data_IF_523778791633
#
_entry.id   IF_523778791633
#
_cell.length_a   1.000
_cell.length_b   1.000
_cell.length_c   1.000
_cell.angle_alpha   90.00
_cell.angle_beta   90.00
_cell.angle_gamma   90.00
#
_symmetry.space_group_name_H-M   'P 1'
#
loop_
_entity.id
_entity.type
_entity.pdbx_description
1 polymer ?
#
# COMPACT_ATOMS: atom_id res chain seq x y z
N UNK A 1 8.71 -16.51 13.10
CA UNK A 1 8.11 -15.70 14.12
C UNK A 1 6.68 -16.12 13.26
N UNK A 2 6.17 -16.68 14.50
CA UNK A 2 4.56 -16.87 13.89
C UNK A 2 3.94 -15.76 14.09
N UNK A 3 3.57 -15.08 12.68
CA UNK A 3 2.38 -13.84 12.76
C UNK A 3 1.11 -14.08 13.05
N UNK A 4 0.48 -13.60 13.76
CA UNK A 4 -0.95 -13.79 14.03
C UNK A 4 -1.97 -13.40 13.15
N UNK A 5 -2.96 -13.96 13.23
CA UNK A 5 -3.89 -14.07 11.69
C UNK A 5 -4.26 -12.78 12.03
N UNK A 6 -4.78 -11.60 12.73
CA UNK A 6 -4.74 -10.01 12.97
C UNK A 6 -3.79 -9.44 11.91
N UNK A 7 -2.69 -9.56 12.53
CA UNK A 7 -1.58 -8.85 12.03
C UNK A 7 -1.19 -9.65 10.44
N UNK A 8 -1.23 -10.74 9.91
CA UNK A 8 -1.85 -10.93 8.55
C UNK A 8 -2.50 -10.59 7.33
N UNK A 9 -3.49 -10.44 8.21
CA UNK A 9 -5.00 -9.53 7.57
C UNK A 9 -4.45 -8.11 7.62
N UNK A 10 -4.12 -7.13 8.05
CA UNK A 10 -3.26 -5.93 8.18
C UNK A 10 -2.19 -5.88 7.10
N UNK A 11 -1.11 -6.73 6.89
CA UNK A 11 -0.25 -7.01 5.78
C UNK A 11 -0.79 -7.13 4.64
N UNK A 12 -1.70 -8.27 4.40
CA UNK A 12 -2.45 -8.45 2.89
C UNK A 12 -3.03 -7.09 2.53
N UNK A 13 -4.16 -6.38 3.53
CA UNK A 13 -4.73 -4.83 3.45
C UNK A 13 -3.81 -4.06 3.03
N UNK A 14 -2.72 -3.54 3.48
CA UNK A 14 -1.64 -2.91 2.65
C UNK A 14 -1.17 -2.85 1.61
N UNK A 15 -0.49 -4.40 1.11
CA UNK A 15 -0.40 -5.05 -0.13
C UNK A 15 -1.18 -4.55 -0.91
N UNK A 16 -2.75 -5.21 -0.46
CA UNK A 16 -3.61 -5.03 -1.87
C UNK A 16 -4.15 -3.32 -1.81
N UNK A 17 -3.89 -2.85 -0.83
CA UNK A 17 -4.01 -0.47 -1.31
C UNK A 17 -2.91 -0.44 -2.23
N UNK A 18 -1.94 -0.81 -1.61
CA UNK A 18 -0.45 -0.10 -2.60
C UNK A 18 -0.05 -0.91 -4.43
N UNK A 19 -0.56 -1.90 -4.07
CA UNK A 19 -1.19 -2.86 -5.85
C UNK A 19 -1.94 -2.31 -6.22
N UNK A 20 -3.38 -2.02 -5.60
CA UNK A 20 -4.08 -1.79 -6.15
C UNK A 20 -3.96 -0.17 -6.67
N UNK A 21 -2.99 0.93 -6.02
CA UNK A 21 -2.55 2.03 -6.40
C UNK A 21 -1.83 1.86 -7.40
N UNK A 22 -0.72 1.21 -7.69
CA UNK A 22 0.44 0.69 -8.23
C UNK A 22 -0.07 0.08 -9.98
N UNK A 23 -1.16 -0.59 -10.18
CA UNK A 23 -1.28 -0.74 -11.56
C UNK A 23 -3.21 0.43 -11.88
N UNK A 24 -3.08 1.64 -11.33
CA UNK A 24 -3.97 2.80 -12.05
C UNK A 24 -2.89 3.45 -12.71
N UNK A 25 -1.33 3.62 -12.35
CA UNK A 25 -0.94 4.14 -13.58
C UNK A 25 -0.76 6.00 -12.80
N UNK A 26 0.09 6.60 -13.47
CA UNK A 26 0.04 7.98 -13.69
C UNK A 26 -0.94 8.69 -14.17
N UNK A 27 -1.75 8.03 -14.81
CA UNK A 27 -2.78 8.15 -15.75
C UNK A 27 -4.37 7.98 -14.64
N UNK A 28 -4.82 9.13 -14.18
CA UNK A 28 -6.25 9.34 -13.75
C UNK A 28 -7.12 8.58 -14.41
N UNK A 29 -7.29 7.60 -15.50
CA UNK A 29 -8.21 7.42 -16.61
C UNK A 29 -9.19 6.59 -16.07
N UNK A 30 -9.97 7.21 -15.06
CA UNK A 30 -11.97 6.37 -14.89
C UNK A 30 -12.55 7.52 -14.28
N UNK A 31 -12.74 8.99 -14.74
CA UNK A 31 -13.04 10.06 -14.61
C UNK A 31 -14.49 9.89 -15.02
N UNK A 32 -15.62 9.17 -14.27
CA UNK A 32 -16.74 9.13 -14.08
C UNK A 32 -17.01 9.56 -12.49
N UNK A 33 -15.93 9.78 -11.82
CA UNK A 33 -16.19 10.56 -10.45
C UNK A 33 -15.09 10.91 -10.11
N UNK A 34 -14.78 11.93 -9.60
CA UNK A 34 -13.65 12.73 -9.54
C UNK A 34 -13.12 11.25 -8.24
N UNK A 35 -11.48 11.27 -8.43
CA UNK A 35 -11.19 9.98 -7.52
C UNK A 35 -11.13 10.75 -6.12
N UNK A 36 -11.82 10.13 -5.25
CA UNK A 36 -11.77 10.63 -3.83
C UNK A 36 -10.55 11.36 -3.21
N UNK A 37 -9.37 10.72 -3.92
CA UNK A 37 -7.72 11.53 -2.83
C UNK A 37 -7.78 12.40 -3.58
N UNK A 38 -8.07 13.11 -5.17
CA UNK A 38 -7.65 14.44 -5.46
C UNK A 38 -8.61 15.47 -5.17
N UNK A 39 -10.17 15.15 -4.91
CA UNK A 39 -11.27 15.69 -3.65
C UNK A 39 -10.38 16.00 -2.38
N UNK A 40 -9.82 15.25 -2.04
CA UNK A 40 -9.24 15.25 -0.59
C UNK A 40 -7.56 16.60 -0.57
N UNK A 41 -7.19 15.81 -1.99
CA UNK A 41 -5.58 16.87 -1.99
C UNK A 41 -6.12 18.29 -2.40
N UNK A 42 -7.49 18.38 -3.20
CA UNK A 42 -7.86 20.00 -3.57
C UNK A 42 -8.41 20.40 -2.65
N UNK A 43 -8.96 19.37 -1.50
CA UNK A 43 -10.03 20.42 -0.24
C UNK A 43 -9.25 20.14 1.01
N UNK A 44 -8.04 19.49 1.03
CA UNK A 44 -6.73 19.59 2.22
C UNK A 44 -7.77 18.77 3.49
N UNK A 45 -8.83 17.24 3.13
CA UNK A 45 -9.63 16.69 3.94
C UNK A 45 -10.45 17.64 4.53
N UNK A 46 -11.08 18.75 4.65
CA UNK A 46 -12.64 19.34 5.01
C UNK A 46 -13.80 18.72 4.16
N UNK A 47 -14.57 17.59 4.88
CA UNK A 47 -15.62 17.68 4.33
C UNK A 47 -16.63 18.99 3.95
N UNK A 48 -17.54 18.75 2.69
CA UNK A 48 -18.30 20.11 3.01
C UNK A 48 -19.46 19.74 3.94
N UNK A 49 -20.17 20.99 4.47
CA UNK A 49 -20.93 21.20 5.59
C UNK A 49 -22.80 20.22 5.03
N UNK A 50 -22.90 20.07 6.14
CA UNK A 50 -24.35 19.14 6.18
C UNK A 50 -25.36 20.10 5.91
N UNK A 51 -25.84 19.99 4.14
CA UNK A 51 -27.30 20.48 4.17
C UNK A 51 -28.11 19.17 4.10
N UNK A 52 -29.18 20.06 5.12
CA UNK A 52 -29.96 18.77 5.60
C UNK A 52 -30.89 18.06 4.84
N UNK A 53 -30.41 17.02 5.68
CA UNK A 53 -31.82 15.77 4.84
C UNK A 53 -31.55 15.12 3.79
N UNK A 54 -30.56 14.13 3.15
CA UNK A 54 -30.61 13.40 2.23
C UNK A 54 -29.30 12.27 2.45
N UNK A 55 -29.94 11.30 1.78
CA UNK A 55 -29.11 10.00 1.88
C UNK A 55 -27.97 9.79 1.40
N UNK A 56 -27.81 11.27 0.11
CA UNK A 56 -26.79 11.05 -0.25
C UNK A 56 -25.52 11.52 0.77
N UNK A 57 -25.74 12.85 2.18
CA UNK A 57 -24.70 12.62 2.89
C UNK A 57 -24.25 11.84 3.61
N UNK A 58 -25.19 10.58 4.11
CA UNK A 58 -24.60 9.32 4.66
C UNK A 58 -23.79 8.57 4.15
N UNK A 59 -24.10 8.46 2.47
CA UNK A 59 -23.19 8.04 1.37
C UNK A 59 -22.04 8.69 1.36
N UNK A 60 -21.66 9.68 1.13
CA UNK A 60 -20.51 11.14 1.17
C UNK A 60 -19.79 10.87 2.03
N UNK A 61 -20.18 10.46 3.28
CA UNK A 61 -19.71 10.51 4.28
C UNK A 61 -18.90 9.34 4.64
N UNK A 62 -20.08 8.14 4.46
CA UNK A 62 -19.04 6.62 4.16
C UNK A 62 -17.76 6.43 3.41
N UNK A 63 -18.39 6.85 2.35
CA UNK A 63 -17.02 6.78 1.16
C UNK A 63 -16.08 7.99 1.31
N UNK A 64 -16.20 8.94 2.38
CA UNK A 64 -15.20 9.83 2.74
C UNK A 64 -14.59 9.04 4.15
N UNK A 65 -15.07 8.31 5.13
CA UNK A 65 -14.79 7.48 5.72
C UNK A 65 -13.98 6.01 5.09
N UNK A 66 -14.62 5.94 4.37
CA UNK A 66 -13.81 4.75 3.64
C UNK A 66 -12.36 4.48 2.81
N UNK A 67 -12.84 6.27 2.23
CA UNK A 67 -11.29 6.49 1.57
C UNK A 67 -10.28 7.10 2.38
N UNK A 68 -10.70 7.62 4.09
CA UNK A 68 -9.85 8.25 4.81
C UNK A 68 -8.97 7.34 5.07
N UNK A 69 -9.89 6.02 5.59
CA UNK A 69 -8.74 4.83 5.90
C UNK A 69 -7.89 4.12 5.00
N UNK A 70 -8.48 3.89 3.31
CA UNK A 70 -7.63 3.76 2.28
C UNK A 70 -6.37 4.27 2.07
N UNK A 71 -6.68 5.68 2.39
CA UNK A 71 -5.48 6.89 2.55
C UNK A 71 -4.57 6.80 3.47
N UNK A 72 -4.88 6.48 4.80
CA UNK A 72 -4.26 6.26 5.85
C UNK A 72 -3.49 4.97 5.89
N UNK A 73 -4.08 3.93 5.34
CA UNK A 73 -3.27 2.52 4.64
C UNK A 73 -2.23 2.83 3.68
N UNK A 74 -2.57 3.86 2.66
CA UNK A 74 -1.64 3.87 1.47
C UNK A 74 -0.69 4.97 1.76
N UNK A 75 -0.49 6.12 2.83
CA UNK A 75 0.77 6.21 3.74
C UNK A 75 1.07 5.60 4.21
N UNK A 76 0.49 4.25 4.97
CA UNK A 76 1.67 3.13 6.17
C UNK A 76 2.41 2.57 5.03
N UNK A 77 1.54 2.31 3.82
CA UNK A 77 2.11 1.59 2.50
C UNK A 77 3.31 2.25 1.65
N UNK A 78 3.20 3.70 1.57
CA UNK A 78 4.18 4.24 1.21
C UNK A 78 5.53 4.18 1.83
N UNK A 79 5.15 4.34 3.58
CA UNK A 79 6.09 4.25 4.27
C UNK A 79 7.19 2.56 4.55
N UNK A 80 6.16 2.02 4.18
CA UNK A 80 6.64 0.12 4.12
C UNK A 80 7.56 0.35 3.17
N UNK A 81 6.86 0.32 1.97
CA UNK A 81 7.07 -0.18 0.52
C UNK A 81 7.86 0.35 -0.17
N UNK A 82 7.74 1.56 -0.27
CA UNK A 82 8.31 3.06 -0.37
C UNK A 82 7.66 3.52 -1.39
N UNK A 83 8.01 4.92 -2.31
CA UNK A 83 6.85 5.64 -2.82
C UNK A 83 7.34 5.42 -4.71
N UNK A 84 6.23 4.37 -4.91
CA UNK A 84 6.60 4.06 -6.64
C UNK A 84 6.77 5.02 -7.66
N UNK A 85 7.68 4.78 -8.48
CA UNK A 85 7.91 5.79 -9.63
C UNK A 85 7.99 5.20 -10.90
N UNK A 86 7.73 5.58 -12.02
CA UNK A 86 7.76 4.93 -13.38
C UNK A 86 8.89 4.33 -13.94
N UNK A 87 8.98 3.39 -13.95
CA UNK A 87 9.96 2.40 -14.22
C UNK A 87 10.88 3.49 -15.60
N UNK A 88 12.15 4.09 -15.50
CA UNK A 88 13.18 4.66 -16.58
C UNK A 88 13.18 3.81 -18.19
N UNK A 89 13.62 2.35 -17.55
CA UNK A 89 13.90 1.70 -18.63
C UNK A 89 13.04 0.99 -19.44
N UNK A 90 11.69 1.06 -18.77
CA UNK A 90 10.42 0.42 -19.46
C UNK A 90 9.24 1.76 -19.73
N UNK A 91 9.91 2.82 -19.58
CA UNK A 91 8.81 3.84 -19.15
C UNK A 91 6.99 3.82 -18.87
N UNK A 92 7.18 2.66 -17.77
CA UNK A 92 5.94 2.05 -17.79
C UNK A 92 5.21 1.11 -18.50
N UNK A 93 5.89 0.87 -19.93
CA UNK A 93 5.24 0.10 -20.52
C UNK A 93 5.64 -1.73 -20.50
N UNK A 94 4.59 -2.43 -20.69
CA UNK A 94 4.46 -4.05 -20.23
C UNK A 94 5.65 -4.16 -21.53
N UNK A 95 6.67 -4.83 -21.65
CA UNK A 95 7.39 -5.97 -22.48
C UNK A 95 6.82 -6.86 -22.17
N UNK A 96 6.43 -7.33 -23.52
CA UNK A 96 6.01 -8.93 -23.69
C UNK A 96 6.93 -10.26 -23.66
N UNK A 97 8.15 -9.59 -23.87
CA UNK A 97 9.28 -10.80 -24.26
C UNK A 97 10.29 -10.52 -22.96
N UNK A 98 10.41 -9.54 -22.73
CA UNK A 98 11.94 -9.13 -21.35
C UNK A 98 11.07 -9.11 -20.13
N UNK A 99 11.55 -9.45 -18.98
CA UNK A 99 11.29 -8.80 -17.65
C UNK A 99 12.13 -7.71 -17.75
N UNK A 100 12.06 -6.83 -17.51
CA UNK A 100 12.88 -5.67 -17.25
C UNK A 100 13.35 -5.98 -16.17
N UNK A 101 14.89 -5.93 -15.89
CA UNK A 101 16.19 -6.05 -15.05
C UNK A 101 15.80 -5.07 -13.72
N UNK A 102 15.51 -3.98 -13.92
CA UNK A 102 15.11 -2.45 -13.05
C UNK A 102 13.80 -2.85 -12.51
N UNK A 103 12.93 -2.77 -13.03
CA UNK A 103 11.48 -2.90 -12.09
C UNK A 103 10.86 -4.31 -11.89
N UNK A 104 11.76 -5.44 -12.58
CA UNK A 104 11.40 -6.86 -12.34
C UNK A 104 10.09 -7.26 -12.91
N UNK A 105 9.78 -6.38 -13.81
CA UNK A 105 8.66 -6.72 -14.39
C UNK A 105 7.18 -6.40 -13.52
N UNK A 106 7.29 -5.14 -12.74
CA UNK A 106 6.30 -4.10 -12.02
C UNK A 106 6.29 -3.25 -12.84
N UNK A 107 7.19 -2.37 -14.09
CA UNK A 107 6.93 -1.24 -14.92
C UNK A 107 7.06 0.17 -13.58
N UNK A 108 7.08 -0.36 -12.52
CA UNK A 108 7.91 0.63 -11.50
C UNK A 108 8.89 0.46 -10.77
N UNK A 109 9.38 1.49 -10.42
CA UNK A 109 10.59 1.57 -9.47
C UNK A 109 10.11 1.77 -8.26
N UNK A 110 10.68 1.67 -6.99
CA UNK A 110 10.55 1.44 -5.73
C UNK A 110 11.39 2.61 -5.25
N UNK A 111 11.07 3.76 -4.39
CA UNK A 111 12.03 4.75 -3.99
C UNK A 111 12.18 3.76 -2.18
N UNK A 112 13.29 4.05 -1.67
CA UNK A 112 13.50 3.77 -0.05
C UNK A 112 12.71 3.91 0.88
N UNK A 113 11.71 2.10 0.61
CA UNK A 113 10.73 2.07 2.16
C UNK A 113 11.34 1.21 3.38
N UNK A 114 10.78 1.14 4.16
CA UNK A 114 11.56 0.55 5.06
C UNK A 114 11.77 -0.85 5.22
N UNK A 115 10.79 -1.43 4.22
CA UNK A 115 11.43 -3.10 3.52
C UNK A 115 11.94 -2.86 2.42
N UNK A 116 13.22 -3.92 2.36
CA UNK A 116 14.51 -3.50 1.55
C UNK A 116 13.75 -4.23 0.37
N UNK A 117 13.97 -3.33 -0.91
CA UNK A 117 13.59 -3.83 -2.14
C UNK A 117 13.02 -4.94 -2.59
N UNK A 118 13.95 -6.09 -2.71
CA UNK A 118 14.44 -7.50 -2.44
C UNK A 118 13.14 -8.57 -2.04
N UNK A 119 12.73 -8.16 -0.89
CA UNK A 119 11.52 -8.39 0.21
C UNK A 119 10.33 -7.56 -0.53
N UNK A 120 10.45 -6.37 -0.18
CA UNK A 120 9.13 -5.90 -1.20
C UNK A 120 8.58 -6.39 -2.37
N UNK A 121 9.43 -6.49 -3.58
CA UNK A 121 9.42 -7.09 -4.47
C UNK A 121 8.47 -8.23 -4.33
N UNK A 122 8.83 -9.73 -3.37
CA UNK A 122 8.23 -10.35 -3.10
C UNK A 122 7.14 -10.37 -2.57
N UNK A 123 6.70 -9.63 -1.48
CA UNK A 123 5.36 -9.70 -1.65
C UNK A 123 4.26 -8.97 -2.37
N UNK A 124 4.65 -8.27 -2.66
CA UNK A 124 3.78 -7.03 -3.84
C UNK A 124 3.50 -8.34 -5.02
N UNK A 125 4.28 -9.43 -5.21
CA UNK A 125 4.27 -9.93 -6.78
C UNK A 125 3.06 -11.12 -6.52
N UNK A 126 2.48 -11.39 -4.68
CA UNK A 126 1.88 -12.27 -4.73
C UNK A 126 0.46 -11.81 -4.80
N UNK A 127 0.18 -10.21 -5.29
CA UNK A 127 -0.43 -9.45 -5.11
C UNK A 127 -0.99 -8.72 -6.48
N UNK A 128 0.46 -8.53 -7.13
CA UNK A 128 0.37 -7.75 -8.49
C UNK A 128 0.10 -9.08 -9.58
N UNK A 129 0.48 -10.64 -9.59
CA UNK A 129 0.37 -11.44 -10.30
C UNK A 129 -0.63 -12.38 -9.76
N UNK A 130 -1.78 -11.99 -9.37
CA UNK A 130 -3.30 -12.68 -8.62
C UNK A 130 -2.79 -14.32 -9.20
N UNK A 131 -3.34 -14.24 -10.83
CA UNK A 131 -3.75 -15.24 -11.85
C UNK A 131 -1.96 -16.03 -11.84
N UNK A 132 -0.97 -16.31 -11.23
CA UNK A 132 -0.11 -16.64 -11.17
C UNK A 132 0.13 -17.48 -9.69
N UNK A 133 0.81 -18.77 -9.52
CA UNK A 133 1.27 -19.63 -8.93
C UNK A 133 2.70 -19.11 -8.57
N UNK A 134 2.78 -19.41 -6.82
CA UNK A 134 4.44 -19.07 -6.46
C UNK A 134 5.79 -19.66 -7.46
N UNK A 135 5.64 -21.40 -8.05
CA UNK A 135 6.47 -21.14 -8.46
C UNK A 135 6.82 -20.22 -9.92
N UNK A 136 5.53 -19.66 -10.38
CA UNK A 136 5.57 -18.59 -12.01
C UNK A 136 6.01 -17.69 -11.02
N UNK A 137 5.81 -17.54 -10.21
CA UNK A 137 6.61 -15.89 -9.65
C UNK A 137 8.32 -16.44 -9.37
N UNK A 138 8.71 -17.32 -8.93
CA UNK A 138 9.64 -17.49 -8.65
C UNK A 138 10.43 -17.57 -9.61
N UNK A 139 10.27 -18.25 -10.57
CA UNK A 139 10.72 -18.68 -11.98
C UNK A 139 10.93 -17.02 -12.64
N UNK A 140 9.54 -16.31 -12.55
CA UNK A 140 9.75 -14.49 -13.39
C UNK A 140 11.05 -14.23 -12.74
N UNK A 141 11.42 -14.47 -11.10
CA UNK A 141 12.24 -13.40 -10.95
C UNK A 141 13.59 -13.97 -11.04
N UNK A 142 13.94 -15.49 -11.79
CA UNK A 142 15.00 -16.13 -11.58
C UNK A 142 15.50 -16.71 -10.31
N UNK A 143 14.59 -17.03 -9.22
CA UNK A 143 14.27 -17.71 -8.29
C UNK A 143 13.87 -19.18 -8.46
N UNK A 144 14.80 -19.68 -6.93
CA UNK A 144 14.01 -20.90 -6.78
C UNK A 144 13.18 -20.68 -5.87
N UNK A 145 11.96 -21.86 -6.04
CA UNK A 145 10.80 -21.48 -5.00
C UNK A 145 11.06 -21.59 -3.41
N UNK A 146 11.86 -22.14 -2.86
CA UNK A 146 12.34 -22.30 -1.68
C UNK A 146 12.92 -20.71 -1.35
N UNK A 147 13.99 -20.26 -2.26
CA UNK A 147 14.53 -18.77 -2.22
C UNK A 147 13.44 -17.40 -2.29
N UNK A 148 12.32 -17.66 -2.82
CA UNK A 148 11.13 -16.40 -3.06
C UNK A 148 10.57 -17.19 -1.99
N UNK A 149 9.94 -18.40 -1.43
CA UNK A 149 9.00 -18.36 -0.05
C UNK A 149 9.68 -17.98 0.81
N UNK A 150 11.21 -17.77 1.32
CA UNK A 150 12.24 -17.37 1.71
C UNK A 150 11.73 -16.04 2.24
N UNK A 151 12.51 -15.26 0.80
CA UNK A 151 11.77 -13.61 0.91
C UNK A 151 10.54 -12.95 1.41
N UNK A 152 9.57 -14.26 0.44
CA UNK A 152 8.30 -13.98 1.28
C UNK A 152 8.26 -13.73 2.76
N UNK A 153 8.22 -15.19 3.10
CA UNK A 153 8.41 -14.79 4.70
C UNK A 153 9.38 -13.84 5.54
N UNK A 154 10.22 -13.61 4.91
CA UNK A 154 11.15 -12.31 6.06
C UNK A 154 10.69 -11.15 5.56
N UNK A 155 9.99 -10.99 4.33
CA UNK A 155 8.94 -9.76 4.18
C UNK A 155 7.76 -9.16 4.39
N UNK A 156 7.05 -11.01 5.17
CA UNK A 156 6.10 -10.58 5.94
C UNK A 156 6.34 -10.38 7.83
N UNK A 157 7.56 -10.76 8.12
CA UNK A 157 8.26 -10.81 9.59
C UNK A 157 8.77 -9.04 10.01
N UNK A 158 9.08 -8.72 8.32
CA UNK A 158 10.07 -7.44 8.40
C UNK A 158 8.51 -6.25 8.65
N UNK A 159 7.55 -6.24 7.58
CA UNK A 159 6.30 -5.47 7.39
C UNK A 159 5.40 -5.51 9.09
N UNK A 160 5.51 -6.85 9.47
CA UNK A 160 4.89 -7.23 11.28
C UNK A 160 5.71 -6.31 12.09
N UNK A 161 6.73 -6.01 12.03
CA UNK A 161 7.76 -5.86 13.34
C UNK A 161 7.78 -4.59 13.12
N UNK A 162 7.66 -3.70 12.23
CA UNK A 162 7.71 -1.88 12.21
C UNK A 162 5.72 -1.80 12.14
N UNK A 163 4.90 -2.77 11.45
CA UNK A 163 3.50 -2.53 11.95
C UNK A 163 3.47 -2.33 13.40
N UNK A 164 4.37 -3.54 14.40
CA UNK A 164 3.70 -3.12 15.65
C UNK A 164 4.48 -1.91 16.26
N UNK A 165 5.89 -1.68 15.93
CA UNK A 165 6.53 -0.27 16.36
C UNK A 165 6.08 0.78 16.01
N UNK A 166 4.93 0.47 14.50
CA UNK A 166 3.62 2.41 14.43
C UNK A 166 2.42 2.37 15.30
N UNK A 167 2.22 0.83 15.79
CA UNK A 167 1.05 0.94 17.02
C UNK A 167 1.56 1.23 18.11
N UNK A 168 3.21 0.75 18.85
CA UNK A 168 3.29 1.44 20.14
C UNK A 168 3.47 2.89 19.85
N UNK A 169 4.08 3.38 18.80
CA UNK A 169 4.16 4.48 18.85
C UNK A 169 3.00 5.92 18.77
N UNK A 170 1.89 5.14 18.08
CA UNK A 170 0.67 5.87 18.24
C UNK A 170 0.19 5.50 19.91
N UNK A 171 0.52 4.72 20.41
CA UNK A 171 0.04 4.40 21.43
C UNK A 171 0.63 5.37 23.03
N UNK A 172 1.94 5.79 22.67
CA UNK A 172 2.73 6.85 23.13
C UNK A 172 2.09 8.05 22.91
N UNK A 173 2.17 8.45 21.73
CA UNK A 173 1.42 9.92 21.08
C UNK A 173 0.32 9.98 21.59
N UNK A 174 -0.63 9.41 21.82
CA UNK A 174 -1.97 9.19 22.33
C UNK A 174 -2.12 9.81 23.90
N UNK A 175 -1.43 8.73 24.61
CA UNK A 175 -0.57 9.21 26.12
C UNK A 175 -0.30 10.40 26.35
N UNK A 176 0.53 10.58 25.64
CA UNK A 176 1.04 12.44 25.79
C UNK A 176 0.81 13.44 25.27
N UNK A 177 -0.34 13.03 24.55
CA UNK A 177 -2.13 14.04 23.99
C UNK A 177 -2.79 14.41 25.32
N UNK A 178 -2.93 13.14 25.78
CA UNK A 178 -4.19 13.03 27.13
C UNK A 178 -3.51 13.58 28.06
N UNK A 179 -2.33 13.73 28.32
CA UNK A 179 -1.42 13.89 29.67
C UNK A 179 -1.17 15.86 29.61
N UNK A 180 -0.58 16.24 28.32
CA UNK A 180 -1.07 17.36 27.81
C UNK A 180 -2.12 17.97 27.94
N UNK A 181 -3.47 17.79 27.33
CA UNK A 181 -4.72 18.50 27.81
C UNK A 181 -5.00 18.09 29.34
N UNK A 182 -4.48 17.57 30.30
CA UNK A 182 -5.10 17.47 31.78
C UNK A 182 -4.17 18.31 32.21
N UNK A 183 -3.39 18.85 31.70
CA UNK A 183 -2.21 20.10 32.41
C UNK A 183 -2.34 21.12 32.06
N UNK A 184 -3.20 21.61 30.99
CA UNK A 184 -3.40 23.07 30.47
C UNK A 184 -5.06 23.41 31.34
#
# INVERSE_FOLDING_TARGET
MAIEESLRARINKLVEVYVGWVRQGPDPAGWHQPNSIQVWRDHKGFLPERSGMDRSNDKAIYESLFVREQHALFERAIFMFGRPSVCPDCRGVAHDDHCCVRCSGFQFVLAKGKVPDRYTVAILANEYYRDWTQPQIAAHFGLTLKAYEGRLTKAREIVALELLALDDYEAIKTELNAGALAMG
#
